data_IF_903449385142
#
_entry.id   IF_903449385142
#
_cell.length_a   1.000
_cell.length_b   1.000
_cell.length_c   1.000
_cell.angle_alpha   90.00
_cell.angle_beta   90.00
_cell.angle_gamma   90.00
#
_symmetry.space_group_name_H-M   'P 1'
#
loop_
_entity.id
_entity.type
_entity.pdbx_description
1 polymer ?
#
# COMPACT_ATOMS: atom_id res chain seq x y z
N UNK A 1 -20.50 -7.03 -4.83
CA UNK A 1 -21.43 -7.20 -3.79
C UNK A 1 -21.45 -6.74 -2.51
N UNK A 2 -22.24 -6.02 -1.56
CA UNK A 2 -22.26 -5.27 -0.80
C UNK A 2 -21.47 -5.87 0.05
N UNK A 3 -20.50 -5.49 1.21
CA UNK A 3 -19.31 -5.67 2.22
C UNK A 3 -19.98 -6.29 3.24
N UNK A 4 -19.64 -7.65 3.80
CA UNK A 4 -20.39 -8.34 4.83
C UNK A 4 -19.89 -7.49 6.14
N UNK A 5 -20.25 -7.20 7.37
CA UNK A 5 -20.00 -6.94 8.63
C UNK A 5 -18.43 -7.69 9.17
N UNK A 6 -18.32 -9.04 8.59
CA UNK A 6 -16.87 -9.48 9.24
C UNK A 6 -15.78 -9.22 8.52
N UNK A 7 -16.22 -9.13 7.05
CA UNK A 7 -15.24 -8.67 5.97
C UNK A 7 -15.08 -6.99 6.13
N UNK A 8 -15.87 -6.00 6.83
CA UNK A 8 -15.55 -4.83 7.59
C UNK A 8 -14.67 -5.08 8.53
N UNK A 9 -15.16 -5.58 9.54
CA UNK A 9 -14.12 -5.70 10.64
C UNK A 9 -12.87 -6.45 10.22
N UNK A 10 -12.32 -7.26 9.45
CA UNK A 10 -11.17 -7.64 8.82
C UNK A 10 -10.45 -6.49 8.16
N UNK A 11 -11.18 -6.07 7.56
CA UNK A 11 -10.71 -4.93 6.97
C UNK A 11 -10.02 -4.09 7.80
N UNK A 12 -10.66 -3.49 8.72
CA UNK A 12 -10.64 -2.49 9.98
C UNK A 12 -9.58 -3.11 11.03
N UNK A 13 -9.49 -4.17 11.44
CA UNK A 13 -8.48 -5.11 12.11
C UNK A 13 -6.95 -5.07 11.43
N UNK A 14 -7.02 -4.90 9.63
CA UNK A 14 -5.59 -5.46 8.95
C UNK A 14 -4.82 -3.67 8.93
N UNK A 15 -5.82 -2.65 8.83
CA UNK A 15 -5.86 -1.14 8.54
C UNK A 15 -5.21 -0.70 10.15
N UNK A 16 -5.55 -1.13 11.21
CA UNK A 16 -4.97 -0.91 12.36
C UNK A 16 -3.84 -1.40 12.39
N UNK A 17 -3.83 -2.88 12.45
CA UNK A 17 -2.50 -3.38 12.34
C UNK A 17 -1.12 -2.68 11.89
N UNK A 18 -1.94 -2.69 10.36
CA UNK A 18 -1.17 -1.87 9.54
C UNK A 18 -0.17 -0.08 9.80
N UNK A 19 -1.31 0.52 10.32
CA UNK A 19 -0.90 1.57 11.10
C UNK A 19 -0.22 2.19 12.38
N UNK A 20 -0.55 0.67 12.97
CA UNK A 20 -0.12 0.54 14.45
C UNK A 20 1.48 0.45 14.51
N UNK A 21 1.86 -0.83 13.29
CA UNK A 21 3.02 -1.34 12.82
C UNK A 21 4.11 0.04 12.12
N UNK A 22 3.32 0.39 11.37
CA UNK A 22 4.28 1.75 10.35
C UNK A 22 4.57 2.57 11.58
N UNK A 23 3.59 3.48 12.38
CA UNK A 23 3.68 3.97 13.66
C UNK A 23 5.09 3.59 14.48
N UNK A 24 5.31 2.47 14.27
CA UNK A 24 6.35 2.48 15.90
C UNK A 24 7.64 2.22 14.71
N UNK A 25 7.45 1.91 13.58
CA UNK A 25 8.85 1.87 12.60
C UNK A 25 9.31 3.18 11.92
N UNK A 26 8.32 3.87 11.73
CA UNK A 26 8.95 4.99 10.87
C UNK A 26 9.62 5.96 11.62
N UNK A 27 9.65 5.78 13.19
CA UNK A 27 10.76 6.77 13.69
C UNK A 27 11.71 6.34 14.11
N UNK A 28 12.44 5.32 13.41
CA UNK A 28 13.53 4.12 13.34
C UNK A 28 14.04 4.74 12.49
N UNK A 29 14.17 5.70 11.40
CA UNK A 29 14.62 6.04 10.43
C UNK A 29 15.33 5.17 9.18
N UNK A 30 15.30 4.23 9.40
CA UNK A 30 15.49 3.03 8.78
C UNK A 30 15.44 3.49 7.06
N UNK A 31 16.71 3.35 6.65
CA UNK A 31 16.82 3.38 4.98
C UNK A 31 15.87 2.53 4.09
N UNK A 32 15.51 1.69 4.42
CA UNK A 32 14.27 0.64 3.60
C UNK A 32 13.40 0.71 4.82
N UNK A 33 12.29 1.17 4.75
CA UNK A 33 11.20 0.92 5.40
C UNK A 33 9.88 0.46 4.52
N UNK A 34 9.24 -0.45 4.79
CA UNK A 34 8.14 -0.87 3.98
C UNK A 34 6.70 0.01 4.55
N UNK A 35 5.78 -0.18 3.43
CA UNK A 35 4.58 0.99 3.83
C UNK A 35 3.88 -0.23 4.32
N UNK A 36 3.70 -0.50 5.46
CA UNK A 36 3.04 -1.59 6.30
C UNK A 36 1.32 -1.12 6.34
N UNK A 37 0.78 0.18 6.03
CA UNK A 37 -0.12 0.44 5.62
C UNK A 37 -0.97 0.11 3.95
N UNK A 38 0.28 0.29 3.08
CA UNK A 38 0.04 -0.46 1.81
C UNK A 38 -0.14 -1.71 1.60
N UNK A 39 0.89 -2.22 2.87
CA UNK A 39 0.65 -3.90 2.43
C UNK A 39 -0.57 -4.52 2.78
N UNK A 40 -1.08 -3.96 4.27
CA UNK A 40 -2.40 -4.07 4.77
C UNK A 40 -3.35 -4.28 4.30
N UNK A 41 -3.54 -2.96 3.68
CA UNK A 41 -4.68 -2.77 2.93
C UNK A 41 -4.87 -3.41 1.44
N UNK A 42 -3.50 -3.85 0.98
CA UNK A 42 -3.55 -5.00 -0.37
C UNK A 42 -3.81 -5.89 0.14
N UNK A 43 -3.75 -6.67 1.46
CA UNK A 43 -4.08 -7.72 1.86
C UNK A 43 -5.47 -7.90 2.20
N UNK A 44 -6.03 -7.17 2.96
CA UNK A 44 -7.17 -6.87 2.61
C UNK A 44 -8.34 -6.72 1.74
N UNK A 45 -7.69 -6.52 0.18
CA UNK A 45 -8.48 -5.95 -1.30
C UNK A 45 -8.86 -7.93 -0.88
N UNK A 46 -7.57 -8.50 -1.16
CA UNK A 46 -6.96 -9.74 -1.67
C UNK A 46 -7.51 -10.46 -0.99
N UNK A 47 -7.77 -10.69 0.03
CA UNK A 47 -8.56 -11.67 1.20
C UNK A 47 -9.91 -11.69 1.15
N UNK A 48 -10.96 -10.20 1.36
CA UNK A 48 -12.21 -9.61 1.25
C UNK A 48 -12.74 -9.58 -0.34
N UNK A 49 -11.91 -9.66 -1.61
CA UNK A 49 -12.17 -9.09 -2.71
C UNK A 49 -13.57 -8.01 -3.25
N UNK A 50 -13.81 -7.06 -2.28
CA UNK A 50 -14.59 -6.08 -2.24
C UNK A 50 -15.21 -5.45 -2.70
N UNK A 51 -14.64 -5.50 -4.40
CA UNK A 51 -14.94 -5.10 -5.53
C UNK A 51 -14.64 -3.36 -5.63
N UNK A 52 -14.36 -2.62 -7.05
CA UNK A 52 -14.01 -1.48 -7.17
C UNK A 52 -13.93 -0.89 -5.82
N UNK A 53 -15.06 -0.52 -5.97
CA UNK A 53 -15.66 0.79 -4.84
C UNK A 53 -14.93 0.28 -2.97
N UNK A 54 -15.31 -0.67 -3.09
CA UNK A 54 -14.51 -1.38 -1.61
C UNK A 54 -13.25 -0.84 -1.33
N UNK A 55 -12.79 -1.27 -3.19
CA UNK A 55 -11.19 -1.22 -3.10
C UNK A 55 -10.81 0.27 -2.71
N UNK A 56 -11.49 1.20 -3.32
CA UNK A 56 -11.74 2.47 -3.17
C UNK A 56 -11.59 3.04 -1.87
N UNK A 57 -12.63 2.49 -0.87
CA UNK A 57 -12.75 3.05 0.13
C UNK A 57 -11.83 2.75 0.92
N UNK A 58 -11.17 1.42 0.64
CA UNK A 58 -9.96 0.77 1.68
C UNK A 58 -8.64 1.70 1.70
N UNK A 59 -8.56 2.31 0.27
CA UNK A 59 -7.53 3.21 -0.14
C UNK A 59 -7.71 3.92 0.32
N UNK A 60 -8.66 5.12 0.76
CA UNK A 60 -8.81 6.66 1.07
C UNK A 60 -8.56 6.02 2.53
N UNK A 61 -9.35 5.58 3.07
CA UNK A 61 -9.04 4.63 4.82
C UNK A 61 -7.60 4.72 5.13
N UNK A 62 -7.21 4.06 4.58
CA UNK A 62 -5.23 3.96 3.69
C UNK A 62 -4.36 5.55 4.47
N UNK A 63 -4.93 6.00 2.83
CA UNK A 63 -4.09 7.52 2.79
C UNK A 63 -4.71 8.21 3.99
N UNK A 64 -5.62 8.48 4.63
CA UNK A 64 -5.85 8.90 5.59
C UNK A 64 -5.03 8.63 6.68
N UNK A 65 -5.33 7.53 7.30
CA UNK A 65 -4.18 6.68 8.07
C UNK A 65 -2.85 7.14 7.90
N UNK A 66 -2.29 6.39 6.81
CA UNK A 66 -1.04 7.41 6.19
C UNK A 66 -0.43 8.41 6.25
N UNK A 67 -1.26 9.87 6.22
CA UNK A 67 -1.18 10.99 7.17
C UNK A 67 -0.98 11.42 8.36
N UNK A 68 -1.16 10.94 9.01
CA UNK A 68 -1.35 10.63 10.75
C UNK A 68 0.22 10.23 10.59
N UNK A 69 0.87 9.19 10.09
CA UNK A 69 2.43 8.83 10.45
C UNK A 69 3.57 9.71 10.50
N UNK A 70 4.09 10.10 11.47
CA UNK A 70 5.11 10.98 11.06
C UNK A 70 6.21 10.73 10.08
N UNK A 71 7.01 11.41 9.27
CA UNK A 71 7.97 11.13 8.51
C UNK A 71 7.97 11.73 7.28
N UNK A 72 6.43 11.83 6.61
CA UNK A 72 6.37 11.62 5.31
C UNK A 72 6.34 13.39 4.85
N UNK A 73 7.09 13.44 3.90
CA UNK A 73 7.44 14.79 3.20
C UNK A 73 6.54 15.69 3.02
N UNK A 74 5.51 14.98 2.16
CA UNK A 74 4.12 15.50 2.27
C UNK A 74 2.97 14.66 2.30
N UNK A 75 1.98 14.49 3.50
CA UNK A 75 1.27 13.77 4.19
C UNK A 75 0.24 13.68 3.32
N UNK A 76 -0.16 14.71 2.76
CA UNK A 76 -1.98 14.89 1.94
C UNK A 76 -1.69 14.48 0.49
N UNK A 77 -0.31 14.04 -0.10
CA UNK A 77 0.16 12.49 -1.18
C UNK A 77 -0.15 11.72 -0.96
N UNK A 78 -0.69 11.10 0.34
CA UNK A 78 -1.56 9.80 0.66
C UNK A 78 -2.82 9.99 0.16
N UNK A 79 -3.59 10.74 0.15
CA UNK A 79 -4.86 10.96 -0.15
C UNK A 79 -5.28 9.93 -1.71
N UNK A 80 -4.16 10.57 -2.49
CA UNK A 80 -4.50 10.46 -4.06
C UNK A 80 -3.68 9.06 -3.93
N UNK A 81 -2.26 8.83 -3.66
CA UNK A 81 -1.71 7.45 -4.16
C UNK A 81 -2.26 6.03 -3.24
N UNK A 82 -2.90 6.64 -2.01
CA UNK A 82 -3.24 5.44 -1.51
C UNK A 82 -4.93 4.96 -2.22
N UNK A 83 -5.73 5.73 -2.70
CA UNK A 83 -6.57 5.21 -3.68
C UNK A 83 -6.10 4.80 -4.91
N UNK A 84 -5.24 5.13 -5.47
CA UNK A 84 -4.52 5.22 -6.63
C UNK A 84 -3.92 3.28 -6.90
N UNK A 85 -2.92 3.18 -5.27
CA UNK A 85 -2.79 2.10 -5.38
C UNK A 85 -3.74 0.86 -4.95
N UNK A 86 -4.51 1.24 -4.02
CA UNK A 86 -5.90 0.52 -3.69
C UNK A 86 -6.70 -0.30 -5.14
N UNK A 87 -6.78 0.85 -6.31
CA UNK A 87 -7.20 0.72 -7.60
C UNK A 87 -6.49 -0.22 -7.90
N UNK A 88 -4.86 0.16 -7.89
CA UNK A 88 -4.30 -1.06 -9.12
C UNK A 88 -3.98 -2.45 -8.05
N UNK A 89 -4.00 -2.55 -6.70
CA UNK A 89 -3.88 -3.68 -5.96
C UNK A 89 -5.34 -4.34 -6.84
N UNK A 90 -6.53 -3.92 -6.57
CA UNK A 90 -7.93 -4.16 -7.22
C UNK A 90 -7.25 -4.89 -8.42
N UNK A 91 -6.90 -4.38 -9.55
CA UNK A 91 -6.89 -4.33 -10.90
C UNK A 91 -5.84 -5.63 -11.43
N UNK A 92 -5.12 -5.50 -10.84
CA UNK A 92 -3.98 -6.39 -10.56
C UNK A 92 -3.99 -8.01 -10.12
N UNK A 93 -5.04 -7.71 -9.21
CA UNK A 93 -5.60 -8.88 -8.29
C UNK A 93 -6.36 -9.81 -9.28
N UNK A 94 -7.35 -9.00 -10.23
CA UNK A 94 -8.24 -9.64 -10.90
C UNK A 94 -7.56 -10.03 -11.83
N UNK A 95 -5.83 -9.42 -12.27
CA UNK A 95 -5.57 -10.20 -13.52
C UNK A 95 -4.71 -11.37 -13.53
N UNK A 96 -4.15 -11.16 -11.69
CA UNK A 96 -3.06 -12.47 -11.76
C UNK A 96 -3.46 -13.60 -11.06
N UNK A 97 -4.87 -13.85 -10.54
CA UNK A 97 -5.86 -14.07 -9.63
C UNK A 97 -5.47 -15.58 -9.67
N UNK A 98 -5.00 -16.08 -11.08
CA UNK A 98 -4.90 -17.84 -10.79
C UNK A 98 -3.22 -18.24 -10.69
N UNK A 99 -2.35 -17.43 -10.57
CA UNK A 99 -1.26 -17.55 -10.00
C UNK A 99 -0.89 -18.03 -8.28
N UNK A 100 -0.03 -18.49 -7.75
CA UNK A 100 -0.25 -19.12 -6.84
C UNK A 100 1.01 -17.92 -6.14
N UNK A 101 1.35 -17.01 -6.58
CA UNK A 101 2.56 -15.40 -6.57
C UNK A 101 1.58 -14.17 -6.63
N UNK A 102 -0.10 -14.43 -6.92
CA UNK A 102 -0.94 -13.33 -7.63
C UNK A 102 -0.72 -12.36 -6.37
N UNK A 103 -0.75 -12.99 -5.18
CA UNK A 103 -0.28 -11.53 -3.64
C UNK A 103 0.86 -10.83 -3.71
N UNK A 104 1.92 -11.64 -4.59
CA UNK A 104 2.86 -10.68 -4.34
C UNK A 104 3.12 -10.12 -5.40
N UNK A 105 2.66 -10.21 -6.90
CA UNK A 105 2.58 -9.55 -8.07
C UNK A 105 1.69 -8.28 -7.75
N UNK A 106 0.77 -8.63 -7.13
CA UNK A 106 -0.75 -7.39 -7.17
C UNK A 106 0.26 -6.66 -6.08
N UNK A 107 0.82 -6.88 -5.03
CA UNK A 107 0.65 -6.01 -4.32
C UNK A 107 2.28 -5.49 -4.27
N UNK A 108 2.89 -5.76 -5.42
CA UNK A 108 4.38 -5.18 -5.92
C UNK A 108 3.99 -4.04 -7.24
N UNK A 109 3.35 -4.42 -7.91
CA UNK A 109 2.75 -3.19 -8.93
C UNK A 109 1.49 -2.17 -8.07
N UNK A 110 0.83 -2.67 -7.40
CA UNK A 110 -0.03 -2.00 -6.33
C UNK A 110 1.20 -0.60 -5.71
N UNK A 111 2.05 -1.19 -5.08
CA UNK A 111 2.99 -0.56 -4.56
C UNK A 111 3.93 0.96 -5.02
N UNK A 112 4.14 -0.07 -6.34
CA UNK A 112 4.80 1.08 -7.75
C UNK A 112 3.81 1.95 -8.03
N UNK A 113 2.67 2.06 -8.25
CA UNK A 113 1.88 2.57 -8.90
C UNK A 113 1.51 3.45 -7.51
N UNK A 114 1.12 3.26 -6.02
CA UNK A 114 1.07 4.28 -5.39
C UNK A 114 2.25 5.27 -5.04
N UNK A 115 3.28 4.68 -4.63
CA UNK A 115 4.68 5.38 -4.80
C UNK A 115 5.25 6.59 -5.45
N UNK A 116 4.75 5.80 -7.26
CA UNK A 116 5.13 7.00 -8.61
C UNK A 116 4.07 8.39 -7.71
N UNK A 117 2.51 7.91 -7.72
CA UNK A 117 2.08 8.70 -8.07
C UNK A 117 1.98 10.18 -6.54
N UNK A 118 2.30 9.29 -5.81
CA UNK A 118 2.99 9.59 -4.22
C UNK A 118 4.47 10.70 -4.83
N UNK A 119 4.86 10.39 -5.18
CA UNK A 119 5.78 11.17 -6.45
C UNK A 119 6.04 12.05 -6.94
N UNK A 120 4.77 11.87 -7.88
CA UNK A 120 4.42 13.24 -8.98
C UNK A 120 3.55 14.18 -8.33
N UNK A 121 2.15 13.95 -7.25
CA UNK A 121 1.84 14.98 -6.49
C UNK A 121 2.92 15.38 -5.50
N UNK A 122 4.03 15.08 -4.69
CA UNK A 122 5.23 15.47 -4.36
C UNK A 122 5.38 16.68 -5.23
N UNK A 123 6.13 16.36 -6.52
CA UNK A 123 6.71 17.00 -7.15
C UNK A 123 5.96 18.40 -8.12
N UNK A 124 4.57 18.17 -8.21
CA UNK A 124 3.52 19.15 -8.45
C UNK A 124 4.00 20.15 -7.46
N UNK A 125 3.40 19.94 -5.96
CA UNK A 125 2.97 20.66 -5.06
C UNK A 125 4.45 21.18 -4.22
N UNK A 126 5.03 20.58 -3.87
CA UNK A 126 6.70 20.98 -3.47
C UNK A 126 7.79 21.32 -5.05
N UNK A 127 7.22 21.44 -6.25
CA UNK A 127 8.65 21.73 -6.81
C UNK A 127 9.71 22.97 -6.48
N UNK A 128 9.47 23.99 -6.08
CA UNK A 128 10.25 25.25 -5.77
C UNK A 128 11.52 24.97 -5.17
N UNK A 129 11.15 23.39 -3.48
CA UNK A 129 11.79 22.84 -2.47
C UNK A 129 12.56 22.09 -3.57
N UNK A 130 12.39 21.26 -4.56
CA UNK A 130 12.65 20.22 -5.43
C UNK A 130 13.47 20.91 -6.08
N UNK A 131 13.86 21.70 -6.54
CA UNK A 131 14.58 22.72 -7.68
C UNK A 131 15.19 22.88 -6.66
N UNK A 132 15.47 23.53 -5.22
CA UNK A 132 16.44 23.89 -4.68
C UNK A 132 17.09 22.98 -4.42
N UNK A 133 16.71 21.85 -3.63
CA UNK A 133 17.45 20.54 -3.23
C UNK A 133 18.22 19.64 -4.15
N UNK A 134 17.41 19.77 -5.34
CA UNK A 134 17.59 18.13 -6.15
C UNK A 134 18.15 18.98 -7.07
N UNK A 135 18.07 20.44 -7.40
CA UNK A 135 18.52 20.80 -8.91
C UNK A 135 17.65 20.76 -10.10
N UNK A 136 17.09 19.65 -9.91
CA UNK A 136 15.96 19.05 -11.02
C UNK A 136 15.07 18.11 -10.89
N UNK A 137 13.79 17.82 -11.19
CA UNK A 137 12.93 17.00 -11.10
C UNK A 137 13.61 15.23 -11.41
N UNK A 138 14.33 15.50 -12.20
CA UNK A 138 15.10 14.22 -12.62
C UNK A 138 15.77 13.48 -11.60
N UNK A 139 16.79 14.52 -10.87
CA UNK A 139 17.54 13.67 -9.71
C UNK A 139 16.72 14.29 -8.45
N UNK A 140 15.06 14.41 -8.21
CA UNK A 140 14.42 13.50 -6.87
C UNK A 140 14.14 12.45 -7.63
N UNK A 141 13.53 12.28 -8.77
CA UNK A 141 13.00 10.91 -8.90
C UNK A 141 14.00 9.88 -9.22
N UNK A 142 15.04 10.48 -9.39
CA UNK A 142 15.95 8.76 -9.26
C UNK A 142 16.91 8.73 -7.91
N UNK A 143 16.36 9.40 -6.99
CA UNK A 143 16.72 9.59 -5.73
C UNK A 143 16.00 8.53 -4.64
N UNK A 144 14.24 8.83 -5.20
CA UNK A 144 12.94 7.99 -4.67
C UNK A 144 12.71 6.99 -5.65
N UNK A 145 12.78 6.78 -6.38
CA UNK A 145 12.75 5.25 -7.46
C UNK A 145 13.34 3.96 -6.66
N UNK A 146 14.21 4.40 -6.62
CA UNK A 146 14.74 2.83 -5.22
C UNK A 146 14.58 2.99 -4.26
N UNK A 147 13.91 3.81 -3.05
CA UNK A 147 13.21 3.89 -2.48
C UNK A 147 11.67 2.85 -2.33
N UNK A 148 10.94 3.38 -3.77
CA UNK A 148 9.97 2.89 -4.00
C UNK A 148 9.46 1.70 -4.34
N UNK A 149 10.68 0.83 -4.96
CA UNK A 149 10.81 -0.58 -5.82
C UNK A 149 11.50 -1.22 -4.66
N UNK A 150 12.50 -0.91 -3.11
CA UNK A 150 12.70 -1.14 -2.45
C UNK A 150 11.39 -1.59 -1.24
N UNK A 151 10.38 -1.16 -1.13
CA UNK A 151 9.28 -0.53 0.10
C UNK A 151 8.42 -1.81 -1.10
N UNK A 152 8.33 -1.75 -2.49
CA UNK A 152 7.36 -2.73 -3.12
C UNK A 152 7.63 -4.09 -3.06
N UNK A 153 8.81 -4.33 -2.97
CA UNK A 153 9.79 -5.23 -2.89
C UNK A 153 9.23 -6.13 -1.41
N UNK A 154 9.60 -5.56 -0.34
CA UNK A 154 9.41 -5.55 1.12
C UNK A 154 7.87 -5.58 1.53
N UNK A 155 7.01 -4.86 0.59
CA UNK A 155 5.33 -5.20 0.99
C UNK A 155 4.91 -6.46 0.28
N UNK A 156 5.44 -6.58 -0.66
CA UNK A 156 5.35 -7.73 -1.61
C UNK A 156 5.26 -9.26 -0.99
N UNK A 157 6.76 -9.39 -0.31
CA UNK A 157 6.78 -10.65 0.23
C UNK A 157 6.52 -10.77 1.70
N UNK A 158 5.91 -9.45 2.53
CA UNK A 158 4.98 -9.73 3.66
C UNK A 158 3.72 -10.05 3.26
N UNK A 159 3.04 -9.42 2.32
CA UNK A 159 1.37 -9.62 2.10
C UNK A 159 1.47 -11.26 1.27
N UNK A 160 2.38 -11.84 0.69
CA UNK A 160 2.58 -13.18 0.37
C UNK A 160 3.13 -13.95 1.33
N UNK A 161 3.60 -13.66 2.48
CA UNK A 161 3.87 -14.48 3.60
C UNK A 161 2.36 -14.55 4.51
N UNK A 162 2.02 -13.30 4.69
CA UNK A 162 0.36 -13.04 5.34
C UNK A 162 -0.47 -13.75 4.55
N UNK A 163 -1.09 -14.12 3.34
CA UNK A 163 -1.51 -14.26 2.65
C UNK A 163 -1.70 -16.04 2.80
N UNK A 164 -0.07 -16.35 2.71
CA UNK A 164 -0.02 -18.04 3.19
C UNK A 164 -0.65 -19.17 4.10
N UNK A 165 -0.40 -17.98 5.53
CA UNK A 165 -0.64 -18.23 6.86
C UNK A 165 -1.97 -18.13 7.14
N UNK A 166 -2.57 -17.39 6.52
CA UNK A 166 -4.21 -16.75 6.61
C UNK A 166 -4.43 -18.35 5.79
N UNK A 167 -4.27 -18.70 4.80
CA UNK A 167 -5.02 -19.63 3.61
C UNK A 167 -4.78 -20.88 4.65
N UNK A 168 -3.71 -21.57 5.76
CA UNK A 168 -3.78 -22.34 6.53
C UNK A 168 -4.36 -22.29 7.55
N UNK A 169 -4.52 -21.28 8.14
CA UNK A 169 -5.96 -20.94 9.51
C UNK A 169 -7.26 -21.20 9.18
N UNK A 170 -7.79 -20.77 7.92
CA UNK A 170 -8.65 -20.94 7.18
C UNK A 170 -9.36 -22.19 7.03
N UNK A 171 -8.51 -23.14 7.17
CA UNK A 171 -9.04 -25.26 7.15
C UNK A 171 -9.01 -25.98 7.84
N UNK A 172 -10.04 -26.19 8.71
CA UNK A 172 -10.66 -27.37 8.90
C UNK A 172 -11.93 -26.95 8.99
N UNK A 173 -12.70 -26.84 7.84
CA UNK A 173 -14.39 -27.63 7.99
C UNK A 173 -15.32 -27.07 6.78
N UNK A 174 -14.50 -26.57 5.38
CA UNK A 174 -15.61 -26.44 4.36
C UNK A 174 -14.92 -27.18 2.87
N UNK A 175 -14.94 -28.42 2.78
CA UNK A 175 -15.66 -29.42 2.32
C UNK A 175 -16.65 -29.39 1.90
#
# INVERSE_FOLDING_TARGET
MPVNSRETALIAVLLGAGTLLQYFISPLGLLLTPDLITAFFCLGIILVQPGIRGALGIGIAGGFLSMLIPGSILPWANLVSGPAGAYACYYFFETFRDGRTAPLATTFSATLVSGCIFVAVATVILSGTILSRFGNFGGFFMTYLPIIISTAVLNAIIVQALFLVSRRVSIPGQA
#
